data_IF_326959163943
#
_entry.id   IF_326959163943
#
_cell.length_a   1.000
_cell.length_b   1.000
_cell.length_c   1.000
_cell.angle_alpha   90.00
_cell.angle_beta   90.00
_cell.angle_gamma   90.00
#
_symmetry.space_group_name_H-M   'P 1'
#
loop_
_entity.id
_entity.type
_entity.pdbx_description
1 polymer ?
#
# COMPACT_ATOMS: atom_id res chain seq x y z
N UNK A 1 7.04 -31.09 11.92
CA UNK A 1 5.33 -30.68 13.02
C UNK A 1 5.13 -29.38 11.76
N UNK A 2 3.29 -29.66 11.64
CA UNK A 2 2.67 -28.89 10.80
C UNK A 2 2.50 -27.10 11.80
N UNK A 3 3.13 -26.44 10.98
CA UNK A 3 2.86 -25.20 12.17
C UNK A 3 2.08 -25.15 12.03
N UNK A 4 0.72 -24.70 13.00
CA UNK A 4 -0.57 -24.17 13.08
C UNK A 4 -0.80 -22.46 12.50
N UNK A 5 -1.48 -22.69 11.22
CA UNK A 5 -1.44 -21.48 10.85
C UNK A 5 -1.94 -20.50 11.07
N UNK A 6 -2.66 -20.15 12.70
CA UNK A 6 -2.77 -19.13 13.51
C UNK A 6 -1.69 -18.88 14.01
N UNK A 7 -0.93 -19.40 14.50
CA UNK A 7 0.58 -18.99 15.20
C UNK A 7 0.94 -17.36 14.40
N UNK A 8 1.67 -17.19 13.44
CA UNK A 8 2.08 -16.13 12.96
C UNK A 8 1.76 -15.38 12.70
N UNK A 9 -0.37 -15.24 12.58
CA UNK A 9 -0.66 -13.64 12.66
C UNK A 9 -0.75 -13.36 13.79
N UNK A 10 -1.27 -14.56 15.36
CA UNK A 10 -1.48 -13.74 16.43
C UNK A 10 0.04 -13.44 17.15
N UNK A 11 1.14 -14.08 16.82
CA UNK A 11 2.65 -13.69 16.81
C UNK A 11 3.13 -12.25 16.03
N UNK A 12 2.11 -11.98 15.09
CA UNK A 12 2.21 -10.18 14.52
C UNK A 12 1.70 -9.39 15.08
N UNK A 13 0.40 -9.86 15.75
CA UNK A 13 -0.37 -9.04 16.46
C UNK A 13 0.60 -8.43 18.11
N UNK A 14 1.16 -9.48 18.37
CA UNK A 14 2.01 -9.34 19.57
C UNK A 14 3.04 -8.19 19.26
N UNK A 15 3.69 -8.30 18.06
CA UNK A 15 4.86 -7.41 17.75
C UNK A 15 4.12 -6.10 17.67
N UNK A 16 2.82 -5.90 16.85
CA UNK A 16 2.44 -4.48 16.68
C UNK A 16 1.88 -3.97 18.29
N UNK A 17 1.30 -5.10 19.03
CA UNK A 17 1.30 -4.00 20.57
C UNK A 17 2.45 -3.32 21.23
N UNK A 18 3.28 -4.43 20.82
CA UNK A 18 5.10 -4.02 21.52
C UNK A 18 5.14 -2.61 20.90
N UNK A 19 5.39 -2.19 19.54
CA UNK A 19 5.57 -1.92 18.63
C UNK A 19 4.44 0.00 18.81
N UNK A 20 3.91 -0.50 19.63
CA UNK A 20 2.76 0.52 19.52
C UNK A 20 2.52 0.86 21.19
N UNK A 21 3.68 0.58 21.91
CA UNK A 21 4.73 1.21 23.50
C UNK A 21 5.14 2.38 23.43
N UNK A 22 5.73 2.59 24.60
CA UNK A 22 6.39 3.80 24.37
C UNK A 22 7.46 3.39 23.96
N UNK A 23 8.44 1.99 23.70
CA UNK A 23 9.33 1.79 22.99
C UNK A 23 10.00 2.44 21.43
N UNK A 24 8.58 2.44 20.65
CA UNK A 24 8.40 2.80 19.67
C UNK A 24 8.12 4.33 19.20
N UNK A 25 7.78 5.11 20.54
CA UNK A 25 6.98 6.26 20.23
C UNK A 25 8.22 7.35 19.81
N UNK A 26 7.55 8.69 18.76
CA UNK A 26 8.19 9.64 18.11
C UNK A 26 9.45 9.95 18.59
N UNK A 27 8.99 10.18 19.97
CA UNK A 27 10.41 10.57 21.03
C UNK A 27 11.65 9.55 20.96
N UNK A 28 11.52 7.98 21.65
CA UNK A 28 12.24 7.25 21.23
C UNK A 28 12.87 7.02 19.90
N UNK A 29 12.05 6.89 19.12
CA UNK A 29 12.67 6.54 17.24
C UNK A 29 12.93 7.82 16.67
N UNK A 30 13.03 9.14 17.22
CA UNK A 30 13.65 10.35 17.03
C UNK A 30 15.09 10.67 17.33
N UNK A 31 15.58 9.83 18.69
CA UNK A 31 16.32 9.70 19.33
C UNK A 31 17.74 9.16 18.72
N UNK A 32 17.25 7.88 17.97
CA UNK A 32 18.33 7.49 16.95
C UNK A 32 18.36 7.56 15.54
N UNK A 33 17.10 7.89 14.76
CA UNK A 33 17.16 7.89 13.39
C UNK A 33 17.40 9.50 13.30
N UNK A 34 17.38 10.31 13.68
CA UNK A 34 17.11 11.35 13.17
C UNK A 34 18.55 11.53 12.94
N UNK A 35 19.46 11.28 14.06
CA UNK A 35 21.38 11.76 13.68
C UNK A 35 21.35 10.80 12.53
N UNK A 36 21.05 9.35 12.27
CA UNK A 36 21.75 8.78 11.42
C UNK A 36 20.47 9.79 10.19
N UNK A 37 19.92 10.13 9.95
CA UNK A 37 18.87 11.14 8.58
C UNK A 37 19.74 12.03 8.49
N UNK A 38 20.68 12.68 9.55
CA UNK A 38 21.04 13.77 9.35
C UNK A 38 22.39 13.49 8.55
N UNK A 39 23.25 12.88 8.97
CA UNK A 39 24.40 12.00 8.45
C UNK A 39 24.26 11.76 7.09
N UNK A 40 22.99 11.52 6.71
CA UNK A 40 22.83 10.64 4.94
C UNK A 40 22.78 11.96 4.61
N UNK A 41 21.62 13.23 5.04
CA UNK A 41 21.22 14.22 4.15
C UNK A 41 21.66 15.37 4.80
N UNK A 42 22.85 15.68 5.12
CA UNK A 42 23.82 16.96 6.02
C UNK A 42 22.95 17.99 5.33
N UNK A 43 22.57 18.66 4.35
CA UNK A 43 22.22 19.46 4.04
C UNK A 43 20.49 19.76 4.17
N UNK A 44 19.56 18.43 4.52
CA UNK A 44 18.49 18.76 4.96
C UNK A 44 18.15 19.67 6.40
N UNK A 45 16.98 20.21 6.52
CA UNK A 45 16.84 21.16 7.51
C UNK A 45 16.14 20.72 8.83
N UNK A 46 16.19 20.98 9.94
CA UNK A 46 15.28 20.21 11.06
C UNK A 46 14.09 19.55 10.36
N UNK A 47 13.06 20.56 9.63
CA UNK A 47 11.93 20.37 9.56
C UNK A 47 11.37 18.94 8.09
N UNK A 48 12.73 19.28 7.76
CA UNK A 48 13.06 18.04 6.23
C UNK A 48 12.89 16.66 7.00
N UNK A 49 14.25 16.83 8.37
CA UNK A 49 14.55 15.68 8.88
C UNK A 49 13.51 14.78 10.17
N UNK A 50 12.71 16.28 10.41
CA UNK A 50 11.10 15.54 11.25
C UNK A 50 10.03 14.79 10.07
N UNK A 51 10.28 15.92 8.58
CA UNK A 51 9.35 15.39 7.84
C UNK A 51 9.49 13.46 7.23
N UNK A 52 10.96 13.41 6.91
CA UNK A 52 11.22 12.04 6.84
C UNK A 52 11.23 11.16 7.79
N UNK A 53 11.42 11.58 9.27
CA UNK A 53 11.20 10.66 10.33
C UNK A 53 9.33 10.49 9.94
N UNK A 54 8.70 11.11 10.06
CA UNK A 54 7.47 10.83 10.05
C UNK A 54 6.73 10.21 8.96
N UNK A 55 7.46 10.36 7.44
CA UNK A 55 6.79 9.34 6.04
C UNK A 55 7.60 8.23 6.65
N UNK A 56 8.76 7.95 7.58
CA UNK A 56 9.23 6.46 8.22
C UNK A 56 8.57 5.81 8.78
N UNK A 57 7.63 6.15 10.07
CA UNK A 57 7.16 5.95 10.65
C UNK A 57 5.61 5.43 10.20
N UNK A 58 5.07 6.28 9.28
CA UNK A 58 3.60 6.22 8.41
C UNK A 58 4.01 4.70 7.50
N UNK A 59 5.46 4.76 6.98
CA UNK A 59 5.64 3.65 6.19
C UNK A 59 5.75 2.23 6.94
N UNK A 60 6.04 2.58 7.79
CA UNK A 60 6.24 1.07 9.26
C UNK A 60 4.81 1.20 9.26
N UNK A 61 3.53 1.59 9.90
CA UNK A 61 1.97 1.24 10.02
C UNK A 61 1.66 0.64 8.90
N UNK A 62 2.01 1.33 7.80
CA UNK A 62 1.52 0.67 6.69
C UNK A 62 2.05 -0.87 6.25
N UNK A 63 2.93 -0.68 6.41
CA UNK A 63 3.66 -1.98 6.32
C UNK A 63 3.33 -3.44 7.31
N UNK A 64 3.34 -3.37 8.59
CA UNK A 64 2.97 -3.60 9.79
C UNK A 64 1.18 -4.55 9.62
N UNK A 65 1.07 -3.33 8.91
CA UNK A 65 -0.96 -4.00 8.83
C UNK A 65 -0.76 -4.25 7.27
N UNK A 66 0.02 -4.27 6.39
CA UNK A 66 0.05 -5.56 5.36
C UNK A 66 0.57 -6.71 5.51
N UNK A 67 1.43 -6.89 6.53
CA UNK A 67 1.73 -7.69 7.14
C UNK A 67 1.24 -8.74 7.75
N UNK A 68 0.02 -8.30 8.64
CA UNK A 68 -1.28 -8.44 9.48
C UNK A 68 -1.56 -9.09 8.32
N UNK A 69 -2.67 -8.34 7.29
CA UNK A 69 -3.51 -8.63 6.78
C UNK A 69 -2.94 -10.23 6.00
N UNK A 70 -1.65 -9.92 5.36
CA UNK A 70 -1.10 -10.88 4.79
C UNK A 70 -1.17 -12.21 5.67
N UNK A 71 -0.46 -12.62 6.61
CA UNK A 71 -0.80 -13.73 7.70
C UNK A 71 -2.06 -14.39 7.90
N UNK A 72 -3.57 -13.40 7.99
CA UNK A 72 -4.18 -13.56 8.24
C UNK A 72 -5.21 -14.26 6.97
N UNK A 73 -5.00 -13.67 6.12
CA UNK A 73 -5.25 -14.14 4.57
C UNK A 73 -4.59 -15.77 4.13
N UNK A 74 -3.17 -15.89 4.78
CA UNK A 74 -3.14 -17.18 4.35
C UNK A 74 -3.56 -17.78 5.31
N UNK A 75 -3.97 -17.62 6.77
CA UNK A 75 -3.86 -18.69 7.87
C UNK A 75 -5.48 -19.02 7.18
N UNK A 76 -6.25 -18.30 6.82
CA UNK A 76 -7.41 -18.14 6.64
C UNK A 76 -7.88 -19.51 5.60
N UNK A 77 -6.51 -19.33 3.82
CA UNK A 77 -6.66 -20.27 3.15
C UNK A 77 -5.78 -21.51 3.40
N UNK A 78 -5.19 -21.34 4.47
CA UNK A 78 -4.60 -22.81 4.77
C UNK A 78 -5.24 -23.66 5.76
N UNK A 79 -5.95 -23.05 6.66
CA UNK A 79 -7.10 -23.99 7.28
C UNK A 79 -7.84 -24.14 6.71
N UNK A 80 -8.46 -24.24 5.16
CA UNK A 80 -9.61 -23.91 4.10
C UNK A 80 -10.47 -23.74 5.48
N UNK A 81 -10.88 -23.00 6.13
CA UNK A 81 -11.78 -22.51 6.75
C UNK A 81 -12.90 -22.10 6.08
N UNK A 82 -12.30 -21.25 5.04
CA UNK A 82 -13.54 -20.31 4.00
C UNK A 82 -12.96 -19.93 2.47
N UNK A 83 -14.16 -19.49 2.49
CA UNK A 83 -14.05 -19.53 0.57
C UNK A 83 -12.71 -18.53 0.57
N UNK A 84 -11.78 -18.27 -0.75
CA UNK A 84 -11.09 -17.28 -1.09
C UNK A 84 -11.62 -16.00 -0.94
N UNK A 85 -12.39 -15.58 -1.69
CA UNK A 85 -13.09 -14.15 -1.73
C UNK A 85 -13.40 -13.70 0.04
N UNK A 86 -14.29 -14.51 1.04
CA UNK A 86 -14.57 -14.29 2.31
C UNK A 86 -13.06 -14.53 3.06
N UNK A 87 -12.29 -15.17 2.95
CA UNK A 87 -10.87 -14.80 3.59
C UNK A 87 -10.14 -13.48 2.88
N UNK A 88 -10.29 -13.22 2.24
CA UNK A 88 -10.00 -11.69 1.78
C UNK A 88 -10.39 -10.65 3.07
N UNK A 89 -11.94 -10.50 2.89
CA UNK A 89 -12.66 -9.84 3.37
C UNK A 89 -12.61 -10.02 4.95
N UNK A 90 -12.49 -11.29 5.95
CA UNK A 90 -12.39 -11.54 7.21
C UNK A 90 -10.78 -10.96 7.21
N UNK A 91 -9.66 -11.35 6.72
CA UNK A 91 -8.59 -10.91 6.69
C UNK A 91 -8.44 -9.38 6.95
N UNK A 92 -9.17 -8.56 5.75
CA UNK A 92 -9.42 -7.18 6.08
C UNK A 92 -9.58 -6.57 7.52
N UNK A 93 -11.49 -7.48 7.76
CA UNK A 93 -12.01 -6.97 8.62
C UNK A 93 -11.16 -7.04 10.13
N UNK A 94 -10.55 -8.15 10.11
CA UNK A 94 -9.53 -8.48 11.58
C UNK A 94 -8.38 -7.59 11.37
N UNK A 95 -7.98 -6.98 10.56
CA UNK A 95 -6.37 -6.28 10.24
C UNK A 95 -7.05 -4.53 10.51
N UNK A 96 -8.40 -4.48 10.20
CA UNK A 96 -8.82 -3.09 10.46
C UNK A 96 -9.41 -2.65 11.80
N UNK A 97 -9.74 -3.49 12.73
CA UNK A 97 -10.27 -3.92 13.79
C UNK A 97 -9.30 -3.59 14.59
N UNK A 98 -8.29 -4.30 14.26
CA UNK A 98 -6.78 -4.54 15.24
C UNK A 98 -6.22 -2.97 15.15
N UNK A 99 -6.11 -2.44 13.98
CA UNK A 99 -5.58 -1.05 13.55
C UNK A 99 -6.33 -0.04 14.55
N UNK A 100 -8.00 0.11 14.76
CA UNK A 100 -8.74 0.68 15.39
C UNK A 100 -8.11 0.65 17.03
N UNK A 101 -7.79 -0.79 17.53
CA UNK A 101 -7.80 -1.21 18.91
C UNK A 101 -6.03 -0.56 19.05
N UNK A 102 -5.49 -1.11 18.25
CA UNK A 102 -3.96 -0.07 18.46
C UNK A 102 -4.28 1.26 18.71
N UNK A 103 -5.07 1.86 18.23
CA UNK A 103 -4.79 3.65 18.17
C UNK A 103 -5.77 3.56 19.56
N UNK A 104 -6.80 3.38 20.02
CA UNK A 104 -7.46 3.08 21.61
C UNK A 104 -6.66 2.67 22.06
N UNK A 105 -5.67 1.77 22.11
CA UNK A 105 -4.48 1.49 23.15
C UNK A 105 -3.08 2.45 23.74
N UNK A 106 -2.97 3.08 22.04
CA UNK A 106 -2.28 4.38 22.28
C UNK A 106 -2.80 5.46 22.54
N UNK A 107 -4.08 5.72 22.89
CA UNK A 107 -4.67 6.80 23.51
C UNK A 107 -4.33 6.70 25.10
N UNK A 108 -4.07 5.67 25.85
CA UNK A 108 -3.51 4.81 26.93
C UNK A 108 -2.06 5.62 27.23
N UNK A 109 -1.46 5.76 25.80
CA UNK A 109 -0.08 5.85 26.41
C UNK A 109 0.94 7.08 26.33
N UNK A 110 1.51 7.99 27.57
CA UNK A 110 1.38 9.37 27.67
C UNK A 110 2.30 10.03 26.88
N UNK A 111 3.30 8.93 25.82
CA UNK A 111 4.19 9.55 24.91
C UNK A 111 3.64 9.23 23.19
N UNK A 112 2.03 8.40 23.40
CA UNK A 112 1.67 8.20 21.95
C UNK A 112 0.64 9.22 21.74
N UNK A 113 -0.13 9.68 20.63
CA UNK A 113 -0.84 10.14 20.16
C UNK A 113 -1.97 9.70 19.09
N UNK A 114 -3.13 9.08 19.68
CA UNK A 114 -3.68 8.67 18.97
C UNK A 114 -4.31 9.40 17.54
N UNK A 115 -4.28 8.76 16.32
CA UNK A 115 -5.01 9.94 15.34
C UNK A 115 -5.55 8.65 14.01
N UNK A 116 -6.91 9.45 13.85
CA UNK A 116 -7.25 8.73 12.96
C UNK A 116 -7.30 8.07 11.44
N UNK A 117 -6.12 9.63 11.19
CA UNK A 117 -4.90 9.18 9.83
C UNK A 117 -4.13 7.31 9.98
N UNK A 118 -4.07 7.22 10.79
CA UNK A 118 -3.17 6.32 11.24
C UNK A 118 -3.82 4.98 11.34
N UNK A 119 -5.29 4.87 11.60
CA UNK A 119 -5.85 3.72 11.07
C UNK A 119 -6.37 3.98 9.65
N UNK A 120 -6.72 4.87 8.91
CA UNK A 120 -6.85 4.97 7.71
C UNK A 120 -5.38 4.54 7.15
N UNK A 121 -3.97 4.93 7.44
CA UNK A 121 -3.00 4.09 7.14
C UNK A 121 -2.48 2.59 6.89
N UNK A 122 -2.98 2.35 7.89
CA UNK A 122 -3.47 0.79 8.69
C UNK A 122 -3.75 -0.16 7.60
N UNK A 123 -5.23 0.50 7.69
CA UNK A 123 -6.39 -0.28 6.90
C UNK A 123 -5.73 0.03 5.28
N UNK A 124 -5.54 0.97 4.71
CA UNK A 124 -5.06 0.94 3.81
C UNK A 124 -3.70 -0.44 3.31
N UNK A 125 -3.14 -0.31 3.98
CA UNK A 125 -1.71 -1.44 4.20
C UNK A 125 -2.49 -2.82 3.88
N UNK A 126 -3.68 -2.90 5.20
CA UNK A 126 -4.19 -4.03 5.07
C UNK A 126 -4.86 -4.64 3.44
N UNK A 127 -5.80 -3.54 3.07
CA UNK A 127 -6.32 -3.47 1.98
C UNK A 127 -5.50 -3.98 0.49
N UNK A 128 -4.08 -3.34 0.66
CA UNK A 128 -3.00 -3.45 -0.15
C UNK A 128 -2.60 -5.20 -0.36
N UNK A 129 -2.23 -5.66 0.92
CA UNK A 129 -1.88 -6.25 0.96
C UNK A 129 -3.31 -8.29 0.71
N UNK A 130 -4.12 -7.59 1.01
CA UNK A 130 -5.74 -8.64 0.54
C UNK A 130 -5.61 -8.68 -0.98
N UNK A 131 -5.87 -7.75 -1.68
CA UNK A 131 -6.04 -7.23 -2.92
C UNK A 131 -4.90 -8.31 -3.49
N UNK A 132 -3.41 -7.91 -3.43
CA UNK A 132 -2.58 -8.60 -3.94
C UNK A 132 -2.38 -9.80 -3.63
N UNK A 133 -2.45 -10.64 -2.40
CA UNK A 133 -3.11 -12.08 -2.03
C UNK A 133 -4.50 -12.49 -2.93
N UNK A 134 -4.80 -11.66 -3.12
CA UNK A 134 -6.06 -12.14 -4.38
C UNK A 134 -5.62 -12.51 -5.18
N UNK A 135 -5.34 -11.22 -6.23
CA UNK A 135 -5.01 -11.20 -7.45
C UNK A 135 -3.62 -11.85 -7.87
N UNK A 136 -2.96 -12.04 -7.14
CA UNK A 136 -1.30 -13.14 -7.37
C UNK A 136 -0.60 -11.60 -7.84
N UNK A 137 0.46 -11.18 -7.26
CA UNK A 137 1.49 -10.31 -7.58
C UNK A 137 1.72 -9.91 -9.22
N UNK A 138 1.50 -10.69 -10.58
CA UNK A 138 1.73 -10.18 -11.54
C UNK A 138 0.47 -9.69 -11.97
N UNK A 139 -0.52 -10.03 -11.73
CA UNK A 139 -1.97 -9.56 -12.34
C UNK A 139 -2.63 -8.54 -11.48
N UNK A 140 -2.31 -8.28 -10.38
CA UNK A 140 -1.63 -6.89 -9.44
C UNK A 140 -1.19 -5.95 -10.33
N UNK A 141 0.06 -6.52 -10.23
CA UNK A 141 0.89 -5.37 -11.18
C UNK A 141 0.44 -4.96 -12.51
N UNK A 142 -0.13 -6.30 -13.15
CA UNK A 142 -0.33 -5.55 -14.78
C UNK A 142 -1.77 -4.34 -14.52
N UNK A 143 -2.97 -4.60 -13.63
CA UNK A 143 -3.75 -3.74 -13.13
C UNK A 143 -3.44 -2.51 -12.81
N UNK A 144 -2.62 -2.32 -12.07
CA UNK A 144 -1.72 -1.23 -11.58
C UNK A 144 -1.35 -0.62 -12.24
N UNK A 145 -0.83 -0.92 -13.68
CA UNK A 145 0.24 -0.32 -14.49
C UNK A 145 -0.67 0.08 -15.50
N UNK A 146 -2.27 -0.76 -16.01
CA UNK A 146 -3.23 -0.45 -16.69
C UNK A 146 -4.36 1.01 -16.38
N UNK A 147 -4.31 0.99 -14.72
CA UNK A 147 -4.81 1.86 -14.29
C UNK A 147 -4.08 3.32 -14.05
N UNK A 148 -3.17 3.05 -13.91
CA UNK A 148 -1.56 4.17 -13.91
C UNK A 148 -1.52 4.97 -15.35
N UNK A 149 -1.54 3.94 -16.07
CA UNK A 149 -1.61 4.72 -17.77
C UNK A 149 -2.65 5.35 -17.98
N UNK A 150 -3.96 5.14 -17.63
CA UNK A 150 -5.25 5.17 -17.61
C UNK A 150 -5.58 6.65 -16.62
N UNK A 151 -5.01 7.23 -15.51
CA UNK A 151 -4.77 8.13 -14.68
C UNK A 151 -3.78 9.34 -15.22
N UNK A 152 -2.44 8.86 -16.15
CA UNK A 152 -1.87 9.75 -16.74
C UNK A 152 -2.37 10.10 -17.94
N UNK A 153 -3.07 9.43 -18.88
CA UNK A 153 -3.41 9.64 -20.51
C UNK A 153 -4.67 10.62 -19.91
N UNK A 154 -6.08 10.13 -18.69
CA UNK A 154 -7.01 10.78 -19.30
C UNK A 154 -6.58 11.98 -18.09
N UNK A 155 -6.22 12.37 -16.77
CA UNK A 155 -5.85 13.23 -16.00
C UNK A 155 -4.84 13.64 -17.02
N UNK A 156 -4.09 13.76 -17.07
CA UNK A 156 -2.73 14.40 -18.12
C UNK A 156 -3.65 15.40 -19.42
N UNK A 157 -4.66 14.14 -19.70
CA UNK A 157 -5.64 15.26 -20.94
C UNK A 157 -6.61 16.32 -21.05
N UNK A 158 -6.57 16.02 -19.50
CA UNK A 158 -7.74 17.24 -18.67
C UNK A 158 -6.90 18.30 -18.64
N UNK A 159 -5.84 18.25 -18.23
CA UNK A 159 -4.90 19.36 -17.43
C UNK A 159 -3.90 20.02 -18.61
N UNK A 160 -3.79 19.24 -19.59
CA UNK A 160 -3.92 19.59 -21.29
C UNK A 160 -4.38 20.85 -21.42
N UNK A 161 -5.68 20.32 -21.37
CA UNK A 161 -6.73 20.83 -22.13
C UNK A 161 -6.95 22.20 -21.06
N UNK A 162 -7.28 22.19 -19.97
CA UNK A 162 -7.44 23.36 -18.47
C UNK A 162 -6.14 24.44 -18.91
N UNK A 163 -4.88 23.56 -19.38
CA UNK A 163 -3.99 24.83 -19.30
C UNK A 163 -3.85 25.21 -21.01
N UNK A 164 -4.36 24.56 -22.12
CA UNK A 164 -4.66 25.48 -23.07
C UNK A 164 -5.96 26.49 -23.43
N UNK A 165 -6.73 26.20 -22.64
CA UNK A 165 -7.76 27.56 -21.80
C UNK A 165 -7.61 28.35 -21.11
N UNK A 166 -6.35 28.14 -20.14
CA UNK A 166 -6.15 29.49 -19.40
C UNK A 166 -4.37 30.03 -19.55
N UNK A 167 -4.14 29.28 -21.06
CA UNK A 167 -3.28 29.86 -21.33
C UNK A 167 -1.61 29.65 -20.64
N UNK A 168 -1.37 28.30 -20.16
CA UNK A 168 -0.46 27.89 -19.22
C UNK A 168 0.44 26.83 -19.88
N UNK A 169 1.46 27.12 -19.99
CA UNK A 169 2.10 25.98 -20.44
C UNK A 169 2.03 24.82 -19.96
N UNK A 170 1.96 23.66 -20.35
CA UNK A 170 1.69 22.35 -19.84
C UNK A 170 3.22 21.54 -19.58
N UNK A 171 4.52 21.99 -20.45
CA UNK A 171 5.58 22.00 -20.20
C UNK A 171 5.44 20.02 -20.79
N UNK A 172 6.07 19.14 -19.69
CA UNK A 172 6.29 17.83 -19.97
C UNK A 172 5.23 16.90 -19.83
N UNK A 173 3.65 17.46 -19.53
CA UNK A 173 2.30 16.88 -19.94
C UNK A 173 2.31 16.29 -21.19
N UNK A 174 3.02 17.90 -22.58
CA UNK A 174 3.00 17.31 -23.66
C UNK A 174 3.68 16.01 -24.36
N UNK A 175 4.59 15.37 -23.19
CA UNK A 175 5.27 14.14 -23.44
C UNK A 175 4.68 12.77 -22.52
N UNK A 176 4.33 13.09 -21.43
CA UNK A 176 3.59 12.32 -20.43
C UNK A 176 2.46 11.67 -20.67
N UNK A 177 1.69 12.67 -21.34
CA UNK A 177 0.05 12.04 -21.54
C UNK A 177 0.33 11.35 -22.45
N UNK A 178 0.77 11.84 -24.03
CA UNK A 178 0.79 10.96 -24.90
C UNK A 178 1.38 9.57 -25.27
N UNK A 179 2.71 9.53 -24.03
CA UNK A 179 3.34 7.80 -23.79
C UNK A 179 2.75 7.36 -23.36
N UNK A 180 1.73 7.46 -22.26
CA UNK A 180 0.44 7.06 -21.47
C UNK A 180 -0.44 6.14 -22.28
N UNK A 181 -0.98 7.15 -23.10
CA UNK A 181 -1.63 6.26 -24.53
C UNK A 181 -1.21 5.77 -25.39
N UNK A 182 -0.29 6.07 -25.45
CA UNK A 182 0.49 5.18 -26.41
C UNK A 182 0.76 3.58 -26.00
N UNK A 183 1.40 3.84 -24.62
CA UNK A 183 1.09 2.62 -23.54
C UNK A 183 0.33 1.60 -23.47
N UNK A 184 -1.31 2.46 -23.25
CA UNK A 184 -2.36 1.75 -23.09
C UNK A 184 -2.39 0.94 -24.43
N UNK A 185 -2.56 1.38 -25.99
CA UNK A 185 -2.39 1.17 -27.05
C UNK A 185 -1.86 -0.26 -27.40
N UNK A 186 -0.71 0.12 -26.99
CA UNK A 186 0.31 -0.89 -27.22
C UNK A 186 0.10 -2.08 -26.80
N UNK A 187 -0.38 -1.87 -25.10
CA UNK A 187 -0.65 -3.12 -24.18
C UNK A 187 -1.82 -4.03 -25.28
N UNK A 188 -2.96 -2.79 -25.70
CA UNK A 188 -4.25 -3.37 -26.10
C UNK A 188 -4.02 -4.10 -27.76
N UNK A 189 -2.94 -3.83 -28.33
CA UNK A 189 -2.47 -4.84 -29.78
C UNK A 189 -2.27 -5.92 -29.52
N UNK A 190 -0.91 -5.63 -28.70
CA UNK A 190 0.07 -6.97 -28.26
C UNK A 190 -1.64 -8.41 -27.46
N UNK A 191 -2.78 -7.63 -26.60
CA UNK A 191 -3.38 -8.56 -26.39
C UNK A 191 -3.95 -9.52 -27.58
N UNK A 192 -4.81 -8.06 -28.41
CA UNK A 192 -5.23 -8.54 -30.11
C UNK A 192 -4.67 -9.87 -30.22
N UNK A 193 -3.42 -9.73 -30.76
CA UNK A 193 -2.19 -10.17 -31.25
C UNK A 193 -2.25 -11.75 -30.73
N UNK A 194 -2.31 -11.32 -29.17
CA UNK A 194 -1.76 -12.96 -29.03
C UNK A 194 -3.15 -13.81 -28.91
N UNK A 195 -4.11 -13.18 -28.89
CA UNK A 195 -5.43 -13.71 -29.11
C UNK A 195 -5.70 -14.61 -30.12
N UNK A 196 -5.24 -13.85 -31.17
CA UNK A 196 -5.76 -14.12 -32.52
C UNK A 196 -4.40 -15.44 -32.96
N UNK A 197 -3.34 -15.37 -32.38
CA UNK A 197 -2.36 -16.33 -32.49
C UNK A 197 -2.81 -18.08 -31.91
N UNK A 198 -4.09 -18.19 -30.92
CA UNK A 198 -4.52 -19.26 -30.06
C UNK A 198 -3.49 -19.59 -29.15
N UNK A 199 -2.82 -18.54 -28.53
CA UNK A 199 -1.46 -19.01 -27.35
C UNK A 199 -2.21 -19.24 -26.10
N UNK A 200 -3.34 -18.75 -26.18
CA UNK A 200 -3.88 -19.25 -24.71
C UNK A 200 -5.80 -19.54 -24.71
N UNK A 201 -6.14 -20.58 -23.65
CA UNK A 201 -7.28 -20.98 -23.27
C UNK A 201 -7.63 -20.21 -21.85
N UNK A 202 -8.88 -20.27 -21.57
CA UNK A 202 -9.93 -19.36 -20.77
C UNK A 202 -9.25 -18.75 -19.39
N UNK A 203 -8.65 -17.64 -19.52
CA UNK A 203 -9.04 -16.72 -17.85
C UNK A 203 -8.70 -15.25 -18.73
N UNK A 204 -9.77 -14.76 -19.42
CA UNK A 204 -10.34 -13.23 -19.43
C UNK A 204 -10.20 -12.95 -17.83
N UNK A 205 -9.90 -11.52 -17.94
CA UNK A 205 -10.03 -10.49 -17.17
C UNK A 205 -11.56 -10.49 -16.60
N UNK A 206 -12.08 -10.46 -15.74
CA UNK A 206 -13.19 -9.76 -15.37
C UNK A 206 -12.76 -8.04 -15.61
#
# INVERSE_FOLDING_TARGET
MRSTPWLPPVLWMALIMWLSSDTASAAHTASWLLPILHALAPWATPAQLEAMHALIRKGAHLTEYAILAALWLRALIRGRAVRPSAAAAIAFAISLAWAILDEVHQSFVPSRTASPTDVAIDGMGALLAVVVGRLGWRRAAERATVLLLWLAAGGGGVALAVNALTGVPSGMLWLTTPLAAFGLLGRRLWWIRRRGLGVEGPTAPP
#
